data_IF_767265505494
#
_entry.id   IF_767265505494
#
_cell.length_a   1.000
_cell.length_b   1.000
_cell.length_c   1.000
_cell.angle_alpha   90.00
_cell.angle_beta   90.00
_cell.angle_gamma   90.00
#
_symmetry.space_group_name_H-M   'P 1'
#
loop_
_entity.id
_entity.type
_entity.pdbx_description
1 polymer ?
#
# COMPACT_ATOMS: atom_id res chain seq x y z
N UNK A 1 18.68 -3.17 -7.06
CA UNK A 1 17.37 -2.54 -6.26
C UNK A 1 17.54 -2.45 -4.48
N UNK A 2 17.25 -0.95 -3.98
CA UNK A 2 17.19 -1.41 -2.51
C UNK A 2 16.31 -1.44 -1.63
N UNK A 3 16.18 -1.69 -0.43
CA UNK A 3 14.83 -2.19 0.38
C UNK A 3 13.68 -1.09 0.59
N UNK A 4 14.34 0.12 0.28
CA UNK A 4 13.62 1.18 -0.20
C UNK A 4 12.68 1.51 -1.14
N UNK A 5 13.85 0.99 -2.29
CA UNK A 5 13.11 1.20 -4.37
C UNK A 5 12.00 0.31 -3.90
N UNK A 6 12.26 -1.14 -3.44
CA UNK A 6 11.08 -1.89 -3.25
C UNK A 6 9.92 -1.48 -2.09
N UNK A 7 9.88 -0.63 -1.00
CA UNK A 7 8.84 -0.10 -0.55
C UNK A 7 7.93 0.77 -1.42
N UNK A 8 8.70 1.62 -2.06
CA UNK A 8 7.73 2.32 -2.82
C UNK A 8 7.09 2.27 -4.21
N UNK A 9 7.50 0.88 -4.61
CA UNK A 9 7.15 -0.01 -5.93
C UNK A 9 5.09 0.40 -6.07
N UNK A 10 4.81 0.19 -5.35
CA UNK A 10 2.82 0.26 -4.95
C UNK A 10 2.69 1.42 -5.07
N UNK A 11 3.33 2.53 -4.42
CA UNK A 11 2.87 4.04 -4.31
C UNK A 11 3.42 4.45 -6.11
N UNK A 12 4.52 4.34 -6.47
CA UNK A 12 4.74 4.80 -8.05
C UNK A 12 3.67 3.74 -8.79
N UNK A 13 3.45 2.68 -8.58
CA UNK A 13 2.28 2.20 -9.68
C UNK A 13 0.36 3.04 -9.51
N UNK A 14 0.19 2.69 -8.45
CA UNK A 14 -1.03 3.53 -7.71
C UNK A 14 -0.87 5.48 -8.36
N UNK A 15 0.32 5.95 -7.88
CA UNK A 15 0.18 7.53 -8.60
C UNK A 15 0.21 7.56 -10.07
N UNK A 16 1.27 6.32 -11.10
CA UNK A 16 1.14 6.67 -12.69
C UNK A 16 -0.66 6.15 -12.62
N UNK A 17 -1.48 5.36 -12.11
CA UNK A 17 -2.24 5.24 -12.66
C UNK A 17 -3.42 6.67 -12.34
N UNK A 18 -3.37 6.90 -11.15
CA UNK A 18 -3.94 8.10 -10.28
C UNK A 18 -3.75 9.47 -11.72
N UNK A 19 -2.73 9.56 -11.78
CA UNK A 19 -2.01 10.51 -12.97
C UNK A 19 -2.29 10.42 -14.66
N UNK A 20 -2.39 9.90 -14.68
CA UNK A 20 -2.93 8.88 -16.51
C UNK A 20 -4.37 9.21 -16.22
N UNK A 21 -5.23 9.08 -14.82
CA UNK A 21 -6.38 8.88 -14.82
C UNK A 21 -6.91 10.68 -15.17
N UNK A 22 -6.10 11.05 -14.23
CA UNK A 22 -6.86 12.96 -14.26
C UNK A 22 -5.57 13.35 -15.44
N UNK A 23 -4.97 12.75 -16.16
CA UNK A 23 -4.76 13.34 -17.57
C UNK A 23 -3.37 14.41 -17.00
N UNK A 24 -2.67 13.69 -15.98
CA UNK A 24 -1.73 15.13 -15.59
C UNK A 24 -0.55 14.29 -16.36
N UNK A 25 0.55 15.05 -16.75
CA UNK A 25 2.34 14.49 -17.37
C UNK A 25 2.91 14.36 -16.02
N UNK A 26 3.42 13.26 -15.89
CA UNK A 26 4.58 12.96 -14.94
C UNK A 26 5.99 13.90 -14.97
N UNK A 27 6.16 14.62 -15.81
CA UNK A 27 7.22 15.53 -16.01
C UNK A 27 6.42 17.10 -15.46
N UNK A 28 5.59 17.27 -15.35
CA UNK A 28 5.10 18.59 -14.78
C UNK A 28 4.96 18.22 -13.11
N UNK A 29 5.18 17.35 -12.40
CA UNK A 29 5.86 17.29 -11.12
C UNK A 29 7.02 17.55 -10.56
N UNK A 30 7.36 17.95 -9.49
CA UNK A 30 8.52 17.70 -8.94
C UNK A 30 9.08 16.59 -8.30
N UNK A 31 10.19 16.05 -9.02
CA UNK A 31 10.35 14.36 -8.75
C UNK A 31 10.38 14.68 -7.26
N UNK A 32 10.66 15.11 -6.91
CA UNK A 32 10.32 15.29 -4.79
C UNK A 32 9.49 15.15 -4.52
N UNK A 33 8.55 16.19 -4.96
CA UNK A 33 7.54 15.72 -4.46
C UNK A 33 6.09 14.42 -4.75
N UNK A 34 6.84 14.13 -6.40
CA UNK A 34 6.54 12.55 -6.37
C UNK A 34 6.45 11.45 -5.57
N UNK A 35 8.09 11.21 -5.26
CA UNK A 35 8.43 10.31 -4.51
C UNK A 35 7.89 10.40 -3.04
N UNK A 36 7.42 11.69 -2.55
CA UNK A 36 6.58 11.36 -1.49
C UNK A 36 5.47 11.68 -1.17
N UNK A 37 4.32 11.27 -2.26
CA UNK A 37 3.12 10.69 -2.96
C UNK A 37 3.71 9.54 -2.91
N UNK A 38 4.68 9.14 -3.52
CA UNK A 38 4.67 7.60 -3.81
C UNK A 38 4.55 6.83 -2.69
N UNK A 39 5.70 7.34 -1.87
CA UNK A 39 6.31 6.96 -0.13
C UNK A 39 4.75 6.83 0.75
N UNK A 40 3.82 8.05 0.90
CA UNK A 40 2.89 8.07 1.41
C UNK A 40 1.53 6.72 0.98
N UNK A 41 1.32 6.63 -0.06
CA UNK A 41 0.59 5.94 -0.95
C UNK A 41 0.97 3.99 -0.77
N UNK A 42 1.78 4.56 -0.76
CA UNK A 42 2.79 3.03 -0.63
C UNK A 42 2.89 2.68 1.31
N UNK A 43 2.78 3.61 1.81
CA UNK A 43 2.82 3.66 3.36
C UNK A 43 1.50 2.84 3.61
N UNK A 44 0.51 3.38 3.11
CA UNK A 44 -1.12 3.02 3.63
C UNK A 44 -1.17 1.84 2.76
N UNK A 45 -0.75 1.48 1.45
CA UNK A 45 -1.05 0.23 1.09
C UNK A 45 -0.44 -0.75 1.89
N UNK A 46 0.99 -0.76 2.46
CA UNK A 46 1.71 -2.03 3.27
C UNK A 46 1.04 -1.81 4.69
N UNK A 47 0.63 -0.83 4.98
CA UNK A 47 -0.44 -0.33 6.09
C UNK A 47 -1.45 -1.73 6.32
N UNK A 48 -2.49 -1.73 5.19
CA UNK A 48 -2.99 -2.60 3.98
C UNK A 48 -2.86 -3.82 4.43
N UNK A 49 -2.08 -4.00 3.78
CA UNK A 49 -0.97 -5.55 3.73
C UNK A 49 -0.94 -6.06 5.09
N UNK A 50 -0.44 -4.97 6.02
CA UNK A 50 0.21 -6.01 7.22
C UNK A 50 -1.31 -5.88 8.13
N UNK A 51 -2.19 -5.47 8.22
CA UNK A 51 -3.67 -5.78 8.67
C UNK A 51 -4.48 -6.85 8.25
N UNK A 52 -4.25 -7.26 7.12
CA UNK A 52 -5.03 -8.21 6.32
C UNK A 52 -4.12 -9.43 6.55
N UNK A 53 -3.01 -9.50 6.61
CA UNK A 53 -1.86 -10.82 6.93
C UNK A 53 -2.45 -10.93 8.55
N UNK A 54 -2.44 -10.10 9.62
CA UNK A 54 -2.67 -10.21 10.88
C UNK A 54 -4.27 -10.96 10.82
N UNK A 55 -4.89 -10.60 10.43
CA UNK A 55 -6.51 -10.86 9.97
C UNK A 55 -6.14 -12.38 9.72
N UNK A 56 -5.72 -12.88 8.25
CA UNK A 56 -5.33 -14.19 7.75
C UNK A 56 -4.46 -14.97 9.08
N UNK A 57 -3.47 -14.48 9.73
CA UNK A 57 -2.74 -14.81 10.91
C UNK A 57 -3.74 -15.27 12.32
N UNK A 58 -4.57 -14.80 12.90
CA UNK A 58 -5.62 -14.45 13.92
C UNK A 58 -6.53 -16.00 13.40
N UNK A 59 -7.25 -15.55 11.90
CA UNK A 59 -7.93 -16.49 11.59
C UNK A 59 -7.35 -18.53 11.40
N UNK A 60 -6.12 -18.10 11.30
CA UNK A 60 -5.36 -19.69 10.80
C UNK A 60 -5.34 -20.27 12.38
N UNK A 61 -4.77 -19.30 13.49
CA UNK A 61 -4.82 -19.71 14.56
C UNK A 61 -5.71 -19.97 15.15
N UNK A 62 -7.18 -19.59 15.05
CA UNK A 62 -8.28 -19.86 15.57
C UNK A 62 -8.49 -19.11 16.66
N UNK A 63 -8.08 -17.64 16.43
CA UNK A 63 -8.42 -16.37 17.62
C UNK A 63 -9.56 -15.87 17.26
N UNK A 64 -10.06 -16.32 15.71
CA UNK A 64 -11.49 -15.77 14.95
C UNK A 64 -12.81 -16.38 15.33
N UNK A 65 -12.76 -17.83 16.21
CA UNK A 65 -13.87 -18.54 17.12
C UNK A 65 -14.34 -17.50 17.85
N UNK A 66 -15.67 -16.94 17.40
CA UNK A 66 -16.91 -16.90 17.89
C UNK A 66 -16.89 -17.92 18.88
N UNK A 67 -17.01 -17.54 20.27
CA UNK A 67 -17.93 -18.73 20.57
C UNK A 67 -19.23 -18.93 20.63
N UNK A 68 -19.54 -20.20 19.66
CA UNK A 68 -20.94 -20.57 19.65
C UNK A 68 -20.95 -22.10 20.08
N UNK A 69 -20.22 -22.21 21.69
CA UNK A 69 -20.63 -23.45 22.50
C UNK A 69 -22.26 -22.82 23.20
N UNK A 70 -23.49 -23.37 22.92
CA UNK A 70 -24.29 -23.05 23.81
C UNK A 70 -23.76 -24.83 24.93
#
# INVERSE_FOLDING_TARGET
>A
MTTFETFLIPGHYALRIILSFLQIFEESIEPALLSVFAGFISWVFWMAVIRAVWAITLRIFGFGGRGHYR
#
